data_IF_754964424878
#
_entry.id   IF_754964424878
#
_cell.length_a   1.000
_cell.length_b   1.000
_cell.length_c   1.000
_cell.angle_alpha   90.00
_cell.angle_beta   90.00
_cell.angle_gamma   90.00
#
_symmetry.space_group_name_H-M   'P 1'
#
loop_
_entity.id
_entity.type
_entity.pdbx_description
1 polymer ?
#
# COMPACT_ATOMS: atom_id res chain seq x y z
N UNK A 1 12.00 -5.85 -18.44
CA UNK A 1 13.42 -4.47 -17.80
C UNK A 1 12.87 -3.40 -19.43
N UNK A 2 12.86 -2.53 -18.64
CA UNK A 2 12.35 -1.29 -19.43
C UNK A 2 13.70 -0.04 -20.04
N UNK A 3 14.12 -0.23 -20.76
CA UNK A 3 15.68 0.94 -20.67
C UNK A 3 16.97 0.57 -19.89
N UNK A 4 16.87 -0.54 -19.48
CA UNK A 4 17.81 -1.33 -18.57
C UNK A 4 18.03 -1.44 -17.10
N UNK A 5 16.51 -1.09 -17.20
CA UNK A 5 16.29 -1.09 -15.51
C UNK A 5 15.31 -2.18 -15.23
N UNK A 6 15.90 -2.73 -13.88
CA UNK A 6 13.85 -3.59 -13.05
C UNK A 6 13.63 -2.35 -12.67
N UNK A 7 12.04 -2.94 -12.91
CA UNK A 7 10.78 -2.18 -12.44
C UNK A 7 10.18 -2.94 -11.35
N UNK A 8 9.72 -2.36 -10.02
CA UNK A 8 8.76 -2.99 -9.05
C UNK A 8 7.92 -2.44 -8.66
N UNK A 9 6.63 -2.66 -9.20
CA UNK A 9 5.50 -2.21 -8.59
C UNK A 9 5.08 -2.48 -7.27
N UNK A 10 5.64 -1.22 -6.47
CA UNK A 10 5.14 -0.87 -4.75
C UNK A 10 4.09 -1.30 -4.62
N UNK A 11 2.95 -1.29 -5.23
CA UNK A 11 1.58 -1.16 -4.59
C UNK A 11 0.27 -1.81 -5.85
N UNK A 12 -0.06 -3.13 -5.25
CA UNK A 12 -0.99 -3.71 -5.67
C UNK A 12 -1.99 -4.38 -5.31
N UNK A 13 -2.94 -4.19 -5.15
CA UNK A 13 -4.13 -4.86 -4.82
C UNK A 13 -4.80 -5.99 -5.38
N UNK A 14 -5.03 -7.50 -4.74
CA UNK A 14 -5.34 -8.49 -5.85
C UNK A 14 -6.22 -9.15 -4.77
N UNK A 15 -7.36 -10.08 -5.08
CA UNK A 15 -8.26 -10.68 -5.28
C UNK A 15 -8.44 -12.09 -5.73
N UNK A 16 -8.95 -12.79 -4.89
CA UNK A 16 -9.08 -14.07 -5.37
C UNK A 16 -10.51 -13.73 -6.68
N UNK A 17 -10.55 -14.52 -7.94
CA UNK A 17 -11.31 -14.47 -9.06
C UNK A 17 -12.62 -14.48 -8.34
N UNK A 18 -13.16 -15.74 -7.85
CA UNK A 18 -15.01 -15.58 -7.45
C UNK A 18 -14.89 -14.26 -6.69
N UNK A 19 -14.49 -13.31 -6.40
CA UNK A 19 -14.61 -12.35 -5.40
C UNK A 19 -14.04 -10.99 -6.16
N UNK A 20 -13.18 -10.44 -7.29
CA UNK A 20 -12.31 -9.97 -7.45
C UNK A 20 -13.36 -8.67 -7.85
N UNK A 21 -14.39 -9.04 -8.81
CA UNK A 21 -15.34 -7.79 -9.56
C UNK A 21 -16.02 -7.04 -8.58
N UNK A 22 -16.54 -7.91 -7.15
CA UNK A 22 -17.42 -7.34 -6.34
C UNK A 22 -16.70 -6.49 -5.51
N UNK A 23 -15.05 -6.75 -5.15
CA UNK A 23 -14.04 -5.98 -4.68
C UNK A 23 -13.71 -4.68 -5.00
N UNK A 24 -13.91 -5.01 -6.27
CA UNK A 24 -13.15 -3.94 -7.18
C UNK A 24 -14.17 -3.14 -6.95
N UNK A 25 -15.25 -3.04 -7.42
CA UNK A 25 -16.91 -2.62 -7.69
C UNK A 25 -16.92 -1.62 -5.92
N UNK A 26 -16.78 -2.54 -5.14
CA UNK A 26 -17.08 -1.65 -3.63
C UNK A 26 -15.55 -1.10 -3.83
N UNK A 27 -14.41 -0.62 -3.95
CA UNK A 27 -13.69 0.26 -4.15
C UNK A 27 -13.87 1.43 -5.01
N UNK A 28 -14.14 1.41 -6.13
CA UNK A 28 -14.70 1.86 -7.05
C UNK A 28 -16.18 3.00 -6.27
N UNK A 29 -17.25 1.98 -5.56
CA UNK A 29 -17.95 2.86 -5.01
C UNK A 29 -17.56 3.46 -3.63
N UNK A 30 -16.55 3.28 -3.00
CA UNK A 30 -16.02 3.62 -1.55
C UNK A 30 -15.40 5.08 -2.29
N UNK A 31 -14.51 5.53 -3.55
CA UNK A 31 -13.81 6.81 -4.15
C UNK A 31 -14.66 6.91 -4.99
N UNK A 32 -15.49 6.55 -5.40
CA UNK A 32 -16.89 7.38 -6.54
C UNK A 32 -15.55 7.73 -7.74
N UNK A 33 -14.87 6.45 -8.07
CA UNK A 33 -13.83 6.20 -9.29
C UNK A 33 -14.06 4.74 -10.29
N UNK A 34 -13.95 5.09 -11.30
CA UNK A 34 -13.70 3.91 -11.90
C UNK A 34 -12.25 3.10 -11.94
N UNK A 35 -12.16 1.58 -12.22
CA UNK A 35 -11.89 1.58 -12.01
C UNK A 35 -11.39 0.52 -13.18
N UNK A 36 -9.62 0.62 -13.56
CA UNK A 36 -8.92 0.09 -14.82
C UNK A 36 -9.88 -1.22 -14.80
N UNK A 37 -9.17 -2.07 -13.97
CA UNK A 37 -8.92 -3.39 -13.95
C UNK A 37 -10.10 -4.31 -12.68
N UNK A 38 -10.03 -5.39 -12.58
CA UNK A 38 -11.08 -6.24 -12.29
C UNK A 38 -10.39 -6.55 -10.97
N UNK A 39 -8.94 -6.36 -10.59
CA UNK A 39 -8.45 -7.07 -9.60
C UNK A 39 -7.88 -8.42 -9.48
N UNK A 40 -7.87 -9.12 -10.56
CA UNK A 40 -7.35 -10.90 -10.82
C UNK A 40 -5.79 -10.62 -10.91
N UNK A 41 -5.19 -11.36 -10.24
CA UNK A 41 -3.56 -11.57 -10.25
C UNK A 41 -3.20 -11.91 -11.82
N UNK A 42 -3.76 -12.91 -12.58
CA UNK A 42 -3.36 -13.10 -13.94
C UNK A 42 -3.38 -11.56 -14.58
N UNK A 43 -4.74 -11.02 -14.49
CA UNK A 43 -4.84 -9.88 -15.37
C UNK A 43 -3.40 -8.83 -14.92
N UNK A 44 -3.89 -8.76 -13.43
CA UNK A 44 -2.05 -7.52 -13.10
C UNK A 44 -0.98 -8.36 -13.78
N UNK A 45 -0.50 -9.44 -13.47
CA UNK A 45 0.22 -10.16 -14.15
C UNK A 45 0.91 -9.98 -16.04
N UNK A 46 -0.64 -9.92 -16.11
CA UNK A 46 -0.22 -9.55 -17.92
C UNK A 46 -0.06 -7.78 -17.96
N UNK A 47 -0.80 -7.42 -17.97
CA UNK A 47 -1.13 -6.11 -18.28
C UNK A 47 0.38 -5.20 -17.65
N UNK A 48 0.68 -5.54 -16.27
CA UNK A 48 2.45 -5.07 -15.28
C UNK A 48 3.69 -5.37 -16.62
N UNK A 49 3.56 -6.61 -16.90
CA UNK A 49 4.71 -7.42 -17.34
C UNK A 49 4.52 -6.62 -19.03
N UNK A 50 3.31 -6.39 -19.80
CA UNK A 50 3.55 -6.09 -20.87
C UNK A 50 3.72 -4.15 -20.53
N UNK A 51 3.06 -3.74 -19.79
CA UNK A 51 3.90 -2.30 -19.24
C UNK A 51 5.66 -2.12 -19.05
N UNK A 52 6.56 -3.87 -18.80
CA UNK A 52 7.67 -3.23 -18.47
C UNK A 52 7.77 -3.76 -17.28
N UNK A 53 6.83 -4.10 -16.20
CA UNK A 53 6.93 -4.54 -14.73
C UNK A 53 7.79 -5.59 -14.79
N UNK A 54 8.59 -6.05 -13.50
CA UNK A 54 9.60 -7.12 -13.71
C UNK A 54 8.64 -7.75 -12.58
N UNK A 55 8.58 -6.95 -11.43
CA UNK A 55 8.41 -7.44 -10.07
C UNK A 55 6.92 -6.57 -9.45
N UNK A 56 6.16 -7.27 -8.47
CA UNK A 56 5.10 -6.69 -7.72
C UNK A 56 4.97 -6.99 -6.65
N UNK A 57 4.51 -6.35 -5.43
CA UNK A 57 4.41 -5.85 -4.50
C UNK A 57 2.99 -6.54 -4.23
N UNK A 58 2.15 -7.03 -3.80
CA UNK A 58 0.68 -7.43 -3.74
C UNK A 58 0.07 -7.79 -2.36
N UNK A 59 -1.10 -7.40 -1.90
CA UNK A 59 -1.77 -7.27 -0.89
C UNK A 59 -3.11 -6.88 -1.05
N UNK A 60 -4.07 -6.96 -0.04
CA UNK A 60 -5.71 -6.51 0.01
C UNK A 60 -4.87 -5.87 1.75
N UNK A 61 -6.36 -5.23 2.05
CA UNK A 61 -6.63 -4.96 3.45
C UNK A 61 -7.72 -6.02 3.54
N UNK A 62 -7.65 -6.32 5.30
CA UNK A 62 -8.72 -6.49 5.66
C UNK A 62 -9.59 -5.74 6.12
N UNK A 63 -11.40 -5.83 5.66
CA UNK A 63 -12.36 -4.69 6.23
C UNK A 63 -12.40 -5.03 6.88
N UNK A 64 -12.90 -6.12 7.36
CA UNK A 64 -12.95 -7.05 8.70
C UNK A 64 -12.27 -7.62 9.53
N UNK A 65 -12.72 -8.20 10.64
CA UNK A 65 -11.89 -9.28 11.42
C UNK A 65 -12.00 -10.97 11.19
N UNK A 66 -12.81 -11.13 10.40
CA UNK A 66 -13.03 -12.22 10.13
C UNK A 66 -12.19 -12.82 8.44
N UNK A 67 -12.05 -11.75 7.95
CA UNK A 67 -11.23 -11.78 6.42
C UNK A 67 -9.58 -11.87 6.75
N UNK A 68 -9.13 -11.83 7.92
CA UNK A 68 -7.72 -11.49 7.91
C UNK A 68 -7.26 -12.70 7.67
N UNK A 69 -6.96 -13.72 8.30
CA UNK A 69 -6.82 -15.49 7.95
C UNK A 69 -7.18 -15.99 6.30
N UNK A 70 -8.04 -15.50 5.77
CA UNK A 70 -8.71 -16.41 4.18
C UNK A 70 -7.52 -15.29 3.29
N UNK A 71 -7.49 -13.55 3.75
CA UNK A 71 -6.34 -12.92 2.85
C UNK A 71 -5.15 -13.33 2.62
N UNK A 72 -4.66 -13.60 4.05
CA UNK A 72 -3.22 -14.08 4.30
C UNK A 72 -3.11 -14.71 3.68
N UNK A 73 -3.74 -15.77 3.72
CA UNK A 73 -3.66 -17.62 3.17
C UNK A 73 -4.15 -16.91 1.37
N UNK A 74 -4.44 -16.32 0.59
CA UNK A 74 -4.83 -16.10 -0.82
C UNK A 74 -3.26 -15.52 -0.84
N UNK A 75 -2.92 -14.68 -0.37
CA UNK A 75 -1.99 -13.78 -1.05
C UNK A 75 -0.44 -15.02 -0.84
N UNK A 76 -0.41 -15.29 0.69
CA UNK A 76 0.78 -16.25 0.42
C UNK A 76 0.87 -17.33 -0.69
N UNK A 77 -0.33 -17.76 -1.00
CA UNK A 77 -0.46 -18.82 -2.43
C UNK A 77 -0.14 -18.20 -3.58
N UNK A 78 -0.51 -17.01 -3.37
CA UNK A 78 -0.28 -16.25 -4.95
C UNK A 78 1.15 -15.73 -4.88
N UNK A 79 2.10 -15.52 -3.94
CA UNK A 79 3.70 -15.26 -4.11
C UNK A 79 4.38 -16.75 -4.11
N UNK A 80 3.90 -17.73 -3.47
CA UNK A 80 4.05 -19.21 -3.82
C UNK A 80 4.06 -19.63 -4.99
N UNK A 81 2.98 -19.28 -6.21
CA UNK A 81 3.00 -19.74 -7.39
C UNK A 81 3.49 -18.43 -8.40
N UNK A 82 3.31 -17.19 -8.13
CA UNK A 82 4.22 -16.69 -9.05
C UNK A 82 5.57 -15.55 -8.33
N UNK A 83 6.60 -16.36 -8.59
CA UNK A 83 8.27 -15.61 -8.05
C UNK A 83 8.37 -14.23 -8.03
N UNK A 84 7.56 -13.68 -9.40
CA UNK A 84 7.53 -12.38 -9.40
C UNK A 84 6.91 -11.29 -8.47
N UNK A 85 6.20 -11.99 -7.18
CA UNK A 85 5.22 -11.27 -6.72
C UNK A 85 5.79 -11.59 -5.64
N UNK A 86 6.04 -10.66 -4.36
CA UNK A 86 6.11 -10.49 -2.79
C UNK A 86 4.90 -10.10 -2.30
N UNK A 87 4.51 -10.55 -1.04
CA UNK A 87 3.24 -10.59 -0.72
C UNK A 87 3.41 -9.89 0.86
N UNK A 88 2.52 -8.74 0.83
CA UNK A 88 2.32 -8.44 2.41
C UNK A 88 1.41 -8.57 3.09
N UNK A 89 0.95 -9.32 3.98
CA UNK A 89 -0.31 -9.55 4.60
C UNK A 89 -1.27 -8.37 5.32
N UNK A 90 -2.45 -8.57 5.84
CA UNK A 90 -2.82 -7.67 7.01
C UNK A 90 -3.15 -8.17 7.88
N UNK A 91 -3.37 -7.26 8.91
CA UNK A 91 -3.92 -7.63 10.33
C UNK A 91 -4.84 -6.10 10.34
N UNK A 92 -6.29 -6.70 11.47
CA UNK A 92 -7.07 -5.70 11.86
C UNK A 92 -7.08 -5.30 13.21
N UNK A 93 -6.82 -3.82 13.53
CA UNK A 93 -6.52 -3.52 14.55
C UNK A 93 -7.54 -4.15 15.73
N UNK A 94 -8.28 -4.28 15.32
CA UNK A 94 -9.76 -4.75 16.28
C UNK A 94 -9.93 -5.87 16.63
N UNK A 95 -8.84 -7.02 16.43
CA UNK A 95 -9.01 -8.63 15.86
C UNK A 95 -8.78 -8.84 17.28
N UNK A 96 -9.77 -9.38 18.30
CA UNK A 96 -10.07 -10.18 19.57
C UNK A 96 -8.08 -11.15 19.80
N UNK A 97 -7.90 -11.40 18.54
CA UNK A 97 -6.63 -12.59 18.31
C UNK A 97 -5.64 -11.57 17.83
N UNK A 98 -5.45 -10.91 17.69
CA UNK A 98 -4.15 -10.21 16.95
C UNK A 98 -2.77 -10.78 17.04
N UNK A 99 -2.37 -11.03 18.01
CA UNK A 99 -0.73 -12.08 18.18
C UNK A 99 -1.09 -13.08 17.34
N UNK A 100 -2.19 -13.98 17.43
CA UNK A 100 -2.54 -15.36 16.69
C UNK A 100 -2.47 -14.69 15.31
N UNK A 101 -2.85 -13.82 14.68
CA UNK A 101 -3.23 -12.84 13.42
C UNK A 101 -1.96 -12.84 12.54
N UNK A 102 -0.93 -11.98 13.90
CA UNK A 102 0.30 -12.10 13.21
C UNK A 102 1.48 -13.07 12.74
N UNK A 103 1.44 -14.47 14.61
CA UNK A 103 2.11 -15.05 14.08
C UNK A 103 1.60 -16.43 12.95
N UNK A 104 0.19 -15.70 12.50
CA UNK A 104 -0.45 -16.85 11.02
C UNK A 104 0.40 -16.00 9.90
N UNK A 105 0.45 -14.87 9.66
CA UNK A 105 1.16 -14.21 8.75
C UNK A 105 2.53 -14.37 8.90
N UNK A 106 3.34 -14.62 10.03
CA UNK A 106 4.90 -15.10 10.16
C UNK A 106 4.85 -16.33 9.57
N UNK A 107 4.16 -17.43 9.83
CA UNK A 107 4.18 -18.77 9.27
C UNK A 107 3.84 -18.56 8.06
N UNK A 108 3.33 -17.76 6.96
CA UNK A 108 2.83 -18.11 5.79
C UNK A 108 4.01 -16.94 5.23
N UNK A 109 5.00 -17.06 5.76
CA UNK A 109 6.23 -15.84 5.10
C UNK A 109 6.21 -14.37 4.32
N UNK A 110 4.88 -13.97 4.98
CA UNK A 110 4.39 -12.73 4.48
C UNK A 110 5.71 -11.61 4.47
N UNK A 111 5.95 -11.17 3.78
CA UNK A 111 6.96 -9.98 3.83
C UNK A 111 6.80 -8.88 4.36
N UNK A 112 5.38 -7.96 4.71
CA UNK A 112 5.22 -7.18 5.34
C UNK A 112 3.69 -7.35 5.70
N UNK A 113 3.66 -6.21 5.81
CA UNK A 113 1.79 -5.73 6.82
C UNK A 113 0.85 -4.87 5.86
N UNK A 114 0.21 -4.80 5.12
CA UNK A 114 -0.94 -3.76 4.34
C UNK A 114 -2.40 -3.27 5.27
N UNK A 115 -1.89 -2.04 5.53
CA UNK A 115 -3.45 -1.58 6.33
C UNK A 115 -3.82 -0.10 6.00
N UNK A 116 -5.22 -0.27 5.88
CA UNK A 116 -5.94 0.55 4.69
C UNK A 116 -6.63 1.39 6.02
N UNK A 117 -6.39 2.50 6.62
CA UNK A 117 -7.50 3.00 8.09
C UNK A 117 -9.04 3.07 7.69
N UNK A 118 -8.97 3.78 6.66
CA UNK A 118 -10.46 4.65 5.91
C UNK A 118 -11.37 2.94 5.83
N UNK A 119 -10.91 1.93 5.26
CA UNK A 119 -11.57 0.56 5.22
C UNK A 119 -11.79 -0.24 6.25
N UNK A 120 -10.56 0.17 7.22
CA UNK A 120 -10.63 -0.52 8.02
C UNK A 120 -11.27 -0.27 9.79
N UNK A 121 -11.80 1.18 9.15
CA UNK A 121 -12.14 2.13 10.25
C UNK A 121 -11.40 2.38 11.50
N UNK A 122 -10.31 2.96 10.99
CA UNK A 122 -9.52 3.38 12.39
C UNK A 122 -8.64 3.99 11.91
N UNK A 123 -8.54 4.91 13.33
CA UNK A 123 -7.52 6.30 13.52
C UNK A 123 -6.37 5.79 13.14
N UNK A 124 -5.22 6.27 12.53
CA UNK A 124 -3.60 5.21 12.73
C UNK A 124 -3.17 5.33 14.19
N UNK A 125 -3.47 6.44 14.79
CA UNK A 125 -2.60 6.48 16.26
C UNK A 125 -3.91 6.27 17.23
N UNK A 126 -4.82 5.05 16.73
CA UNK A 126 -5.76 4.35 17.81
C UNK A 126 -5.13 3.67 19.34
N UNK A 127 -5.01 3.85 20.46
CA UNK A 127 -4.43 2.97 21.35
C UNK A 127 -4.20 1.53 20.93
N UNK A 128 -5.89 1.59 20.59
CA UNK A 128 -6.07 -0.48 19.85
C UNK A 128 -5.16 -0.92 19.07
N UNK A 129 -4.76 -0.12 18.46
CA UNK A 129 -3.95 -0.45 17.14
C UNK A 129 -2.32 -0.95 17.99
N UNK A 130 -2.38 0.37 18.77
CA UNK A 130 -0.67 -0.25 19.42
C UNK A 130 -0.41 -1.41 19.48
N UNK A 131 -0.83 -2.88 20.38
CA UNK A 131 -0.19 -3.88 20.02
C UNK A 131 0.02 -4.59 19.19
N UNK A 132 -0.51 -4.29 18.03
CA UNK A 132 0.05 -4.59 16.42
C UNK A 132 1.18 -3.70 15.97
N UNK A 133 1.36 -2.85 16.41
CA UNK A 133 2.16 -1.58 16.00
C UNK A 133 3.88 -2.42 16.52
N UNK A 134 3.43 -2.49 18.25
CA UNK A 134 4.72 -3.13 18.59
C UNK A 134 4.96 -4.55 18.23
N UNK A 135 3.98 -5.24 18.09
CA UNK A 135 4.88 -6.51 17.53
C UNK A 135 5.17 -6.68 16.41
N UNK A 136 5.10 -5.84 14.99
CA UNK A 136 5.45 -5.65 13.82
C UNK A 136 6.68 -4.92 14.14
N UNK A 137 6.99 -4.00 14.92
CA UNK A 137 8.33 -3.15 15.16
C UNK A 137 9.22 -3.77 15.74
N UNK A 138 8.75 -5.13 16.58
CA UNK A 138 9.66 -6.02 16.78
C UNK A 138 10.36 -6.96 16.05
N UNK A 139 9.26 -7.41 15.29
CA UNK A 139 9.83 -8.39 13.92
C UNK A 139 10.56 -7.74 12.87
N UNK A 140 10.54 -6.39 13.29
CA UNK A 140 11.47 -5.57 11.52
C UNK A 140 10.87 -5.68 10.19
N UNK A 141 9.32 -6.28 9.97
CA UNK A 141 8.66 -5.80 9.06
C UNK A 141 8.05 -4.76 8.50
N UNK A 142 7.97 -4.58 7.70
CA UNK A 142 7.33 -3.09 7.28
C UNK A 142 5.66 -3.25 7.23
N UNK A 143 5.78 -2.03 7.07
CA UNK A 143 3.56 -1.91 7.11
C UNK A 143 3.47 -0.47 5.54
N UNK A 144 2.97 -1.41 4.76
CA UNK A 144 2.29 -0.21 3.84
C UNK A 144 1.01 0.07 4.33
N UNK A 145 1.17 1.54 4.52
CA UNK A 145 -0.16 2.31 4.85
C UNK A 145 -0.96 2.91 3.95
N UNK A 146 -1.91 2.85 3.58
CA UNK A 146 -2.39 3.64 3.20
C UNK A 146 -2.82 5.11 4.18
N UNK A 147 -2.58 6.05 3.09
CA UNK A 147 -2.55 7.67 3.65
C UNK A 147 -3.26 8.62 2.45
N UNK A 148 -4.28 9.22 3.94
CA UNK A 148 -4.31 10.28 3.08
C UNK A 148 -6.01 9.84 2.59
N UNK A 149 -7.61 11.10 3.13
CA UNK A 149 -8.46 11.04 2.80
C UNK A 149 -9.27 12.43 3.22
N UNK A 150 -9.48 12.93 2.43
CA UNK A 150 -10.45 13.80 2.19
C UNK A 150 -11.37 14.38 3.36
N UNK A 151 -12.40 12.83 3.06
CA UNK A 151 -13.80 12.98 3.96
C UNK A 151 -13.46 11.98 5.33
N UNK A 152 -11.90 11.86 5.76
CA UNK A 152 -12.20 11.49 7.17
C UNK A 152 -10.77 11.76 7.47
N UNK A 153 -10.41 11.74 8.94
CA UNK A 153 -8.89 11.35 9.07
C UNK A 153 -8.03 10.54 9.48
N UNK A 154 -8.86 9.43 9.44
CA UNK A 154 -8.57 8.07 10.29
C UNK A 154 -6.80 7.95 9.55
N UNK A 155 -6.20 8.00 7.96
CA UNK A 155 -5.19 8.26 7.19
C UNK A 155 -4.44 9.48 7.45
N UNK A 156 -4.75 10.63 7.76
CA UNK A 156 -4.10 11.92 7.78
C UNK A 156 -2.82 11.60 8.12
N UNK A 157 -1.97 12.71 7.78
CA UNK A 157 -0.37 12.69 7.83
C UNK A 157 -0.05 13.08 9.16
N UNK A 158 -0.32 14.08 9.76
CA UNK A 158 -0.29 14.03 11.34
C UNK A 158 -0.56 12.88 12.38
N UNK A 159 -1.28 11.87 12.21
CA UNK A 159 -1.48 10.42 12.68
C UNK A 159 -0.21 9.85 12.63
N UNK A 160 0.02 9.81 11.47
CA UNK A 160 1.78 8.87 11.01
C UNK A 160 2.76 9.72 11.92
N UNK A 161 2.00 11.21 12.00
CA UNK A 161 3.82 11.62 12.69
C UNK A 161 3.64 10.82 14.02
N UNK A 162 2.60 11.09 14.82
CA UNK A 162 2.38 10.26 16.22
C UNK A 162 2.91 9.08 16.27
N UNK A 163 2.72 8.54 15.41
CA UNK A 163 2.59 6.97 15.72
C UNK A 163 4.53 6.93 15.47
N UNK A 164 5.05 7.46 14.46
CA UNK A 164 6.47 7.43 13.86
C UNK A 164 7.46 7.88 15.28
N UNK A 165 6.78 8.61 16.43
CA UNK A 165 7.42 9.25 17.64
C UNK A 165 6.81 7.70 18.36
N UNK A 166 5.56 7.15 18.53
CA UNK A 166 5.55 6.29 19.55
C UNK A 166 6.18 5.52 19.05
N UNK A 167 6.50 4.72 18.19
CA UNK A 167 7.26 3.66 17.61
C UNK A 167 8.22 3.50 17.23
N UNK A 168 9.62 3.86 17.78
CA UNK A 168 10.76 4.07 17.28
C UNK A 168 11.62 3.13 16.01
N UNK A 169 11.28 2.47 15.97
CA UNK A 169 11.34 1.03 15.41
C UNK A 169 10.52 0.51 13.75
N UNK A 170 9.51 1.12 14.08
CA UNK A 170 8.49 0.93 12.66
C UNK A 170 8.94 1.15 11.66
N UNK A 171 8.87 0.45 10.81
CA UNK A 171 9.58 0.59 8.94
C UNK A 171 7.79 0.86 8.26
N UNK A 172 7.66 1.76 7.54
CA UNK A 172 6.85 1.99 6.79
C UNK A 172 6.83 2.80 5.52
N UNK A 173 5.98 2.19 5.02
CA UNK A 173 5.89 2.65 3.33
C UNK A 173 4.64 3.56 3.61
N UNK A 174 4.59 4.67 3.49
CA UNK A 174 3.17 6.18 3.11
C UNK A 174 2.72 6.08 1.88
N UNK A 175 1.62 4.99 1.78
CA UNK A 175 1.39 5.46 0.32
C UNK A 175 0.73 6.86 -0.41
N UNK A 176 0.81 6.73 -1.48
CA UNK A 176 0.32 8.46 -2.28
C UNK A 176 0.97 9.29 -1.80
N UNK A 177 2.31 9.30 -1.72
CA UNK A 177 3.03 10.22 -1.04
C UNK A 177 2.66 10.66 0.45
N UNK A 178 2.14 9.76 0.98
CA UNK A 178 2.55 10.03 2.36
C UNK A 178 0.72 10.66 2.82
N UNK A 179 -0.15 10.97 1.40
CA UNK A 179 -1.54 11.76 1.73
C UNK A 179 -2.48 11.61 0.66
N UNK A 180 -2.86 11.01 0.26
CA UNK A 180 -3.59 11.41 -0.96
C UNK A 180 -4.93 12.09 -1.03
N UNK A 181 -5.04 12.86 -1.78
CA UNK A 181 -6.07 14.08 -1.62
C UNK A 181 -5.18 15.23 -0.53
N UNK A 182 -4.30 14.99 0.34
CA UNK A 182 -3.69 15.95 1.76
C UNK A 182 -1.95 15.86 1.36
N UNK A 183 -1.19 16.38 0.12
CA UNK A 183 0.08 15.93 -0.27
C UNK A 183 0.24 17.40 0.00
N UNK A 184 -0.06 18.27 0.49
CA UNK A 184 0.29 19.75 1.32
C UNK A 184 0.68 19.47 2.46
N UNK A 185 -0.28 18.52 3.32
CA UNK A 185 -0.04 18.64 4.67
C UNK A 185 0.92 17.35 4.86
N UNK A 186 1.30 16.52 3.77
CA UNK A 186 1.96 15.26 4.22
C UNK A 186 3.47 15.98 3.61
N UNK A 187 3.97 16.81 2.92
CA UNK A 187 4.55 17.56 2.62
C UNK A 187 5.43 18.40 3.70
N UNK A 188 4.53 18.88 4.64
CA UNK A 188 4.98 20.06 5.54
C UNK A 188 4.91 19.01 6.81
N UNK A 189 4.51 17.94 7.27
CA UNK A 189 4.29 17.40 8.76
C UNK A 189 5.03 16.18 7.96
N UNK A 190 5.39 15.26 7.61
CA UNK A 190 6.50 14.09 7.07
C UNK A 190 7.93 14.72 6.85
N UNK A 191 8.61 14.25 7.55
CA UNK A 191 9.79 14.63 7.48
C UNK A 191 10.83 13.70 6.29
N UNK A 192 11.91 13.92 6.13
CA UNK A 192 12.44 12.32 5.41
C UNK A 192 13.25 11.61 7.01
N UNK A 193 12.60 10.40 6.67
CA UNK A 193 13.43 9.79 7.92
C UNK A 193 13.59 8.27 7.37
N UNK A 194 14.58 7.63 7.62
CA UNK A 194 15.37 6.07 7.48
C UNK A 194 14.37 4.84 7.68
N UNK A 195 13.31 5.13 8.20
CA UNK A 195 12.16 4.30 8.77
C UNK A 195 10.67 4.35 7.66
N UNK A 196 11.09 5.74 6.96
CA UNK A 196 9.75 5.98 6.32
C UNK A 196 9.97 5.94 4.78
N UNK A 197 9.26 5.59 3.91
CA UNK A 197 9.17 5.39 2.35
C UNK A 197 7.86 5.58 2.14
N UNK A 198 7.59 6.13 0.74
CA UNK A 198 6.67 6.43 0.01
C UNK A 198 6.56 5.29 -1.21
N UNK A 199 5.38 5.26 -1.71
CA UNK A 199 5.12 5.38 -3.38
C UNK A 199 4.40 6.45 -4.01
N UNK A 200 4.49 6.12 -4.95
CA UNK A 200 4.05 7.14 -6.46
C UNK A 200 2.50 6.69 -6.72
N UNK A 201 1.76 5.87 -6.08
CA UNK A 201 0.51 5.41 -6.96
C UNK A 201 -0.54 6.77 -6.21
N UNK A 202 -1.84 6.18 -7.18
CA UNK A 202 -2.64 7.49 -7.20
C UNK A 202 -2.49 9.05 -6.62
N UNK A 203 -1.51 8.98 -7.34
CA UNK A 203 -0.74 10.57 -7.28
C UNK A 203 -0.56 11.34 -8.52
N UNK A 204 0.48 10.31 -9.42
CA UNK A 204 0.41 10.75 -10.48
C UNK A 204 -0.79 11.56 -11.48
N UNK A 205 -1.99 10.65 -11.66
CA UNK A 205 -2.92 11.61 -12.25
C UNK A 205 -3.82 12.48 -11.67
N UNK A 206 -3.56 12.59 -10.60
CA UNK A 206 -3.96 13.89 -9.79
C UNK A 206 -2.72 15.70 -9.68
N UNK A 207 -1.37 15.09 -9.63
CA UNK A 207 -0.82 16.05 -9.45
C UNK A 207 -0.15 16.46 -10.82
N UNK A 208 0.06 17.81 -10.65
CA UNK A 208 1.10 18.68 -11.98
C UNK A 208 2.91 17.90 -12.16
N UNK A 209 3.69 17.80 -12.77
CA UNK A 209 4.65 16.96 -12.68
C UNK A 209 5.42 18.17 -11.65
N UNK A 210 5.25 18.81 -11.67
CA UNK A 210 6.27 19.91 -11.17
C UNK A 210 6.10 19.53 -9.44
N UNK A 211 4.83 19.48 -8.73
CA UNK A 211 4.18 19.22 -7.54
C UNK A 211 4.94 17.95 -6.92
N UNK A 212 4.71 16.74 -8.07
CA UNK A 212 5.62 15.52 -7.99
C UNK A 212 6.96 15.09 -7.88
N UNK A 213 7.53 16.42 -8.67
CA UNK A 213 9.32 16.45 -8.47
C UNK A 213 9.42 17.30 -6.82
N UNK A 214 8.09 18.16 -6.72
CA UNK A 214 8.51 19.03 -5.33
C UNK A 214 8.81 17.59 -4.01
N UNK A 215 7.76 16.80 -4.10
CA UNK A 215 7.71 15.59 -3.38
C UNK A 215 8.57 14.88 -3.01
N UNK A 216 9.15 14.10 -4.33
CA UNK A 216 10.46 13.34 -4.41
C UNK A 216 11.63 14.31 -3.99
N UNK A 217 12.05 15.46 -4.74
CA UNK A 217 13.16 16.15 -3.83
C UNK A 217 13.02 16.26 -2.61
N UNK A 218 11.67 16.53 -1.49
CA UNK A 218 11.57 17.06 -0.26
C UNK A 218 11.84 15.68 0.62
N UNK A 219 11.06 14.00 0.10
CA UNK A 219 11.48 13.14 0.58
C UNK A 219 12.85 12.39 0.19
N UNK A 220 13.35 12.35 -0.85
CA UNK A 220 14.37 12.25 -1.69
C UNK A 220 13.74 10.66 -2.52
N UNK A 221 14.25 10.63 -3.51
CA UNK A 221 14.17 10.08 -4.72
C UNK A 221 14.49 8.48 -4.00
N UNK A 222 15.23 8.50 -3.17
CA UNK A 222 15.69 6.62 -3.10
C UNK A 222 14.84 6.27 -1.90
N UNK A 223 13.92 7.04 -1.16
CA UNK A 223 12.72 6.60 -0.55
C UNK A 223 11.33 6.57 -1.25
N UNK A 224 11.42 7.19 -2.59
CA UNK A 224 9.79 6.59 -3.11
C UNK A 224 9.87 6.07 -4.05
N UNK A 225 9.22 5.02 -3.89
CA UNK A 225 9.33 3.83 -4.88
C UNK A 225 7.84 4.34 -6.00
N UNK A 226 8.08 3.05 -7.06
CA UNK A 226 6.67 3.44 -8.05
C UNK A 226 6.02 2.15 -7.44
N UNK A 227 4.39 3.12 -7.43
CA UNK A 227 3.65 2.10 -7.20
C UNK A 227 2.26 2.38 -8.05
N UNK A 228 1.40 1.39 -8.74
CA UNK A 228 0.33 1.90 -9.28
C UNK A 228 -1.05 1.78 -8.77
N UNK A 229 -1.39 1.11 -7.71
CA UNK A 229 -2.31 1.08 -7.13
C UNK A 229 -3.34 0.29 -7.39
N UNK A 230 -2.98 -0.60 -8.37
CA UNK A 230 -3.56 -1.94 -9.27
C UNK A 230 -4.51 -2.03 -8.35
N UNK A 231 -6.22 -2.64 -8.45
CA UNK A 231 -6.52 -2.28 -9.99
C UNK A 231 -7.18 -0.76 -10.43
N UNK A 232 -6.83 0.11 -9.89
CA UNK A 232 -7.13 1.36 -9.87
C UNK A 232 -6.64 1.99 -11.12
N UNK A 233 -6.03 1.58 -11.63
CA UNK A 233 -5.19 3.00 -12.93
C UNK A 233 -3.83 1.53 -13.89
N UNK A 234 -4.37 2.29 -15.07
CA UNK A 234 -3.34 1.24 -16.16
C UNK A 234 -2.26 2.01 -16.28
N UNK A 235 -1.57 0.43 -15.75
CA UNK A 235 -0.03 0.30 -15.92
C UNK A 235 0.72 1.64 -17.18
N UNK A 236 0.24 1.24 -18.12
CA UNK A 236 1.32 1.95 -19.64
C UNK A 236 0.92 3.52 -18.97
N UNK A 237 0.16 4.20 -18.85
CA UNK A 237 -0.49 5.10 -18.40
C UNK A 237 0.43 5.72 -16.96
N UNK A 238 0.62 4.74 -16.00
CA UNK A 238 1.46 5.22 -14.91
C UNK A 238 2.98 5.14 -14.85
N UNK A 239 3.52 4.16 -15.91
CA UNK A 239 4.89 4.26 -15.95
C UNK A 239 5.04 5.54 -17.56
N UNK A 240 4.61 5.47 -17.89
CA UNK A 240 5.02 6.76 -19.19
C UNK A 240 4.92 8.10 -17.72
N UNK A 241 3.81 8.68 -17.10
CA UNK A 241 3.96 9.47 -16.17
C UNK A 241 5.13 9.33 -15.10
N UNK A 242 5.19 8.34 -14.77
CA UNK A 242 6.88 8.06 -13.69
C UNK A 242 7.86 8.65 -14.46
N UNK A 243 8.05 7.83 -16.18
CA UNK A 243 9.53 7.93 -16.69
C UNK A 243 9.44 9.96 -17.07
N UNK A 244 8.35 10.34 -17.04
CA UNK A 244 8.28 11.94 -17.52
C UNK A 244 8.97 12.52 -16.21
N UNK A 245 9.35 12.22 -14.73
CA UNK A 245 9.34 13.11 -13.85
C UNK A 245 11.04 12.73 -13.83
N UNK A 246 11.97 12.30 -14.42
CA UNK A 246 12.92 12.01 -14.69
C UNK A 246 13.64 13.40 -15.86
#
# INVERSE_FOLDING_TARGET
>A
MKNGYRITDAHAHVFPDKIAEKATEGISHFYDLPMEYHGRVAEMLENGMAAGVDHFLICSPATTVTQVHSINSFLASCAAAYPMCTAFGTLHPYADHVAEDFEQLQQLHLCGVKLHPDFQNFPIDDPRAYPMYDMIQSSGLPILMHMGDARSDFSHPYRLAMVLRQFPKLRLIAAHFGGWGQWKEANAILQPDERLRFDTSSSLPFLPPEEIRKLISHFGAENCFFGVDYPMWDYDAESVSYTHLR
#
